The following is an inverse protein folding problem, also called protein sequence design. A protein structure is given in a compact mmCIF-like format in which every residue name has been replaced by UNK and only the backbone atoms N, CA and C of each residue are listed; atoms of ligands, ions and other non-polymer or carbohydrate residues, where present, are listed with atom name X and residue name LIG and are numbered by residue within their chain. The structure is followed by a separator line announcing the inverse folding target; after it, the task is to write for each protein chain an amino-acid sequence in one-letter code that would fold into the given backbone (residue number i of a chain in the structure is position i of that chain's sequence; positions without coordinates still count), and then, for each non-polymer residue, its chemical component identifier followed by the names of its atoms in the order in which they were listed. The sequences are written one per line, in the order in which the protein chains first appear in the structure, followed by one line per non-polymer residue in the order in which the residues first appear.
data_IF_103756632949
#
_entry.id   IF_103756632949
#
_cell.length_a   1.000
_cell.length_b   1.000
_cell.length_c   1.000
_cell.angle_alpha   90.00
_cell.angle_beta   90.00
_cell.angle_gamma   90.00
#
_symmetry.space_group_name_H-M   'P 1'
#
loop_
_entity.id
_entity.type
_entity.pdbx_description
1 polymer ?
#
# COMPACT_ATOMS: atom_id res chain seq x y z
N UNK A 1 8.86 14.93 -8.05
CA UNK A 1 8.51 14.40 -6.67
C UNK A 1 7.11 15.01 -6.02
N UNK A 2 6.28 14.53 -6.28
CA UNK A 2 4.91 14.70 -5.32
C UNK A 2 5.12 15.27 -3.53
N UNK A 3 4.79 16.84 -3.74
CA UNK A 3 5.07 16.84 -2.56
C UNK A 3 3.45 17.00 -1.59
N UNK A 4 3.77 17.00 -0.48
CA UNK A 4 2.58 16.90 0.38
C UNK A 4 2.56 17.82 1.36
N UNK A 5 1.93 18.82 1.65
CA UNK A 5 1.91 20.11 2.56
C UNK A 5 1.63 19.51 3.75
N UNK A 6 2.11 20.32 5.16
CA UNK A 6 1.84 19.28 6.50
C UNK A 6 0.27 19.24 6.80
N UNK A 7 -0.71 19.95 6.26
CA UNK A 7 -1.53 19.97 6.73
C UNK A 7 -2.15 18.41 6.01
N UNK A 8 -1.91 18.03 4.56
CA UNK A 8 -2.57 16.99 4.34
C UNK A 8 -1.15 15.89 4.67
N UNK A 9 -0.70 15.84 4.80
CA UNK A 9 0.01 14.65 5.98
C UNK A 9 -0.66 14.33 7.04
N UNK A 10 -0.70 15.33 7.76
CA UNK A 10 -1.58 15.46 8.52
C UNK A 10 -3.22 14.86 8.63
N UNK A 11 -3.59 15.27 7.84
CA UNK A 11 -5.23 14.40 7.73
C UNK A 11 -5.04 12.50 7.31
N UNK A 12 -3.85 12.55 6.38
CA UNK A 12 -3.03 11.00 6.07
C UNK A 12 -3.38 10.29 7.07
N UNK A 13 -2.46 10.76 7.77
CA UNK A 13 -1.22 10.21 9.55
C UNK A 13 -2.30 9.88 10.39
N UNK A 14 -4.01 11.05 10.20
CA UNK A 14 -4.74 10.64 11.06
C UNK A 14 -5.88 9.79 10.88
N UNK A 15 -5.76 9.52 9.67
CA UNK A 15 -6.72 8.78 9.13
C UNK A 15 -6.38 7.48 9.00
N UNK A 16 -5.46 6.99 9.17
CA UNK A 16 -4.54 5.72 9.27
C UNK A 16 -4.71 5.76 10.40
N UNK A 17 -4.49 6.42 11.74
CA UNK A 17 -4.65 5.78 13.15
C UNK A 17 -5.86 5.25 12.70
N UNK A 18 -7.02 6.03 12.44
CA UNK A 18 -8.80 6.03 12.86
C UNK A 18 -8.91 5.06 11.45
N UNK A 19 -8.10 4.09 10.85
CA UNK A 19 -8.30 3.28 9.73
C UNK A 19 -9.45 3.51 9.11
N UNK A 20 -9.13 4.81 8.47
CA UNK A 20 -10.01 5.09 7.08
C UNK A 20 -9.24 5.56 6.05
N UNK A 21 -9.84 5.10 4.88
CA UNK A 21 -9.06 5.13 3.95
C UNK A 21 -8.56 6.75 3.24
N UNK A 22 -7.61 6.67 2.57
CA UNK A 22 -7.18 8.28 2.07
C UNK A 22 -6.82 7.73 0.33
N UNK A 23 -7.16 8.84 -0.40
CA UNK A 23 -6.44 8.97 -1.06
C UNK A 23 -5.67 10.27 -1.71
N UNK A 24 -4.50 9.86 -2.38
CA UNK A 24 -3.04 10.67 -2.87
C UNK A 24 -3.29 10.54 -3.81
N UNK A 25 -2.90 11.84 -4.38
CA UNK A 25 -2.63 11.68 -5.90
C UNK A 25 -1.23 12.41 -6.24
N UNK A 26 -0.87 12.11 -7.62
CA UNK A 26 0.00 13.00 -7.87
C UNK A 26 0.09 13.75 -9.65
N UNK A 27 0.64 14.18 -10.31
CA UNK A 27 0.70 14.14 -11.62
C UNK A 27 0.38 13.10 -12.55
N UNK A 28 0.67 11.85 -12.46
CA UNK A 28 0.06 10.90 -12.99
C UNK A 28 -0.84 10.18 -12.59
N UNK A 29 -1.72 10.43 -11.71
CA UNK A 29 -2.53 9.77 -10.93
C UNK A 29 -2.80 9.55 -9.63
N UNK A 30 -3.87 9.11 -9.42
CA UNK A 30 -4.22 8.88 -7.75
C UNK A 30 -4.06 7.46 -7.36
N UNK A 31 -4.32 7.12 -6.37
CA UNK A 31 -4.46 5.97 -5.40
C UNK A 31 -5.29 6.15 -4.25
N UNK A 32 -6.14 5.16 -4.07
CA UNK A 32 -7.31 4.95 -2.99
C UNK A 32 -6.79 4.17 -2.25
N UNK A 33 -6.47 4.42 -0.99
CA UNK A 33 -5.38 3.77 0.11
C UNK A 33 -6.04 3.35 1.31
N UNK A 34 -5.72 2.01 1.68
CA UNK A 34 -6.24 1.56 3.25
C UNK A 34 -4.82 1.36 4.34
N UNK A 35 -4.28 1.87 4.71
CA UNK A 35 -3.18 1.42 5.46
C UNK A 35 -3.32 -0.12 6.27
N UNK A 36 -2.56 -0.88 5.96
CA UNK A 36 -2.97 -2.42 6.80
C UNK A 36 -2.68 -2.56 8.27
N UNK A 37 -1.57 -2.12 8.84
CA UNK A 37 -1.43 -1.62 9.88
C UNK A 37 -3.17 -0.96 10.00
N UNK A 38 -3.72 -1.23 11.53
CA UNK A 38 -4.46 -0.51 11.89
C UNK A 38 -6.12 -0.95 11.39
N UNK A 39 -6.05 -2.06 10.22
CA UNK A 39 -7.48 -1.34 9.56
C UNK A 39 -7.98 -2.93 10.16
N UNK A 40 -9.39 -2.45 10.53
CA UNK A 40 -9.82 -3.45 10.94
C UNK A 40 -10.81 -4.10 9.88
N UNK A 41 -11.53 -5.50 10.30
CA UNK A 41 -11.81 -6.75 8.94
C UNK A 41 -13.26 -5.22 8.26
N UNK A 42 -14.05 -4.80 9.17
CA UNK A 42 -15.03 -4.31 8.26
C UNK A 42 -14.42 -3.24 7.70
N UNK A 43 -13.41 -2.62 7.78
CA UNK A 43 -12.69 -1.60 7.05
C UNK A 43 -12.59 -2.16 5.67
N UNK A 44 -11.64 -3.22 5.79
CA UNK A 44 -10.99 -4.10 4.52
C UNK A 44 -12.06 -4.51 3.55
N UNK A 45 -13.21 -4.81 4.39
CA UNK A 45 -14.35 -5.15 3.44
C UNK A 45 -15.15 -3.98 2.35
N UNK A 46 -15.15 -2.74 3.43
CA UNK A 46 -15.65 -1.70 2.55
C UNK A 46 -15.10 -0.92 1.83
N UNK A 47 -13.23 -1.27 2.18
CA UNK A 47 -12.88 -0.83 0.83
C UNK A 47 -12.90 -1.66 -0.29
N UNK A 48 -12.64 -2.41 -0.38
CA UNK A 48 -12.76 -3.22 -1.67
C UNK A 48 -11.43 -3.30 -2.31
N UNK A 49 -10.87 -4.25 -1.49
CA UNK A 49 -8.93 -4.00 -2.03
C UNK A 49 -8.69 -4.94 -2.99
N UNK A 50 -7.69 -4.50 -3.81
CA UNK A 50 -7.75 -5.25 -5.02
C UNK A 50 -5.94 -5.53 -5.51
N UNK A 51 -4.98 -4.48 -4.77
CA UNK A 51 -3.52 -5.02 -4.59
C UNK A 51 -3.17 -4.19 -3.23
N UNK A 52 -2.07 -4.64 -2.91
CA UNK A 52 -1.43 -4.04 -1.85
C UNK A 52 0.29 -3.23 -2.43
N UNK A 53 0.04 -2.30 -1.63
CA UNK A 53 1.44 -1.43 -1.93
C UNK A 53 2.63 -1.66 -0.93
N UNK A 54 3.98 -2.17 -1.35
CA UNK A 54 4.72 -2.34 -0.28
C UNK A 54 6.09 -1.44 -0.88
N UNK A 55 6.70 -1.29 0.59
CA UNK A 55 8.09 -0.66 0.20
C UNK A 55 9.14 -1.43 -0.71
N UNK A 56 9.83 -0.40 -1.47
CA UNK A 56 11.26 -0.97 -2.08
C UNK A 56 11.89 -1.90 -1.08
N UNK A 57 12.17 -1.99 0.05
CA UNK A 57 12.55 -3.11 1.07
C UNK A 57 12.40 -4.32 0.90
N UNK A 58 10.52 -4.10 0.99
CA UNK A 58 9.90 -5.33 1.64
C UNK A 58 10.00 -6.06 0.23
N UNK A 59 9.48 -5.19 -0.92
CA UNK A 59 9.83 -6.21 -1.71
C UNK A 59 11.06 -7.31 -2.38
N UNK A 60 11.89 -6.20 -2.05
CA UNK A 60 13.18 -7.21 -2.26
C UNK A 60 13.39 -8.08 -1.44
N UNK A 61 12.96 -7.90 -0.09
CA UNK A 61 12.89 -9.44 0.74
C UNK A 61 12.24 -10.33 0.52
N UNK A 62 11.45 -10.09 -0.32
CA UNK A 62 10.31 -11.00 -0.95
C UNK A 62 10.37 -11.33 -2.03
N UNK A 63 11.53 -10.72 -2.95
CA UNK A 63 12.32 -11.21 -4.19
C UNK A 63 10.89 -11.16 -4.62
N UNK A 64 10.13 -10.08 -4.93
CA UNK A 64 9.04 -9.65 -5.60
C UNK A 64 9.35 -9.36 -7.04
N UNK A 65 10.70 -8.64 -6.79
CA UNK A 65 10.86 -7.95 -8.41
C UNK A 65 11.97 -8.27 -9.15
N UNK A 66 12.12 -7.97 -10.35
CA UNK A 66 13.07 -7.98 -11.36
C UNK A 66 13.86 -6.77 -10.60
N UNK A 67 15.64 -6.55 -10.93
CA UNK A 67 16.27 -5.53 -10.92
C UNK A 67 15.93 -3.98 -11.44
N UNK A 68 15.20 -3.84 -12.36
CA UNK A 68 14.72 -2.46 -12.82
C UNK A 68 13.82 -2.24 -11.78
N UNK A 69 12.53 -2.50 -11.24
CA UNK A 69 11.93 -2.14 -10.33
C UNK A 69 12.49 -2.35 -9.25
N UNK A 70 13.44 -2.77 -8.74
CA UNK A 70 14.09 -2.60 -7.64
C UNK A 70 14.66 -1.08 -7.15
N UNK A 71 15.00 -0.67 -8.56
CA UNK A 71 15.45 1.26 -8.06
C UNK A 71 14.70 1.94 -7.97
N UNK A 72 13.24 1.26 -8.76
CA UNK A 72 12.10 2.60 -8.67
C UNK A 72 11.36 2.85 -7.19
N UNK A 73 11.49 2.13 -6.21
CA UNK A 73 10.64 2.28 -5.36
C UNK A 73 9.34 1.55 -4.79
N UNK A 74 8.13 2.22 -4.30
CA UNK A 74 7.20 0.77 -3.76
C UNK A 74 6.80 0.34 -4.90
N UNK A 75 6.58 -0.64 -4.93
CA UNK A 75 5.98 -2.26 -5.60
C UNK A 75 4.47 -2.10 -5.11
N UNK A 76 3.79 -2.34 -6.36
CA UNK A 76 2.67 -3.21 -5.64
C UNK A 76 1.86 -4.50 -6.70
N UNK A 77 1.07 -5.36 -5.43
CA UNK A 77 0.74 -6.64 -5.68
C UNK A 77 -0.06 -6.69 -6.21
N UNK A 78 -1.09 -7.76 -6.67
CA UNK A 78 -2.90 -8.62 -6.80
C UNK A 78 -3.01 -9.02 -5.71
N UNK A 79 -4.17 -8.85 -5.28
CA UNK A 79 -4.47 -9.55 -4.10
C UNK A 79 -5.84 -10.47 -4.62
N UNK A 80 -5.80 -11.36 -4.48
CA UNK A 80 -6.94 -12.36 -4.72
C UNK A 80 -7.99 -11.97 -3.03
N UNK A 81 -9.06 -12.89 -3.63
CA UNK A 81 -10.16 -13.02 -2.67
C UNK A 81 -9.79 -13.09 -1.20
N UNK A 82 -8.74 -14.35 -1.52
CA UNK A 82 -8.33 -14.82 0.25
C UNK A 82 -7.22 -14.26 0.97
N UNK A 83 -6.84 -13.26 -0.06
CA UNK A 83 -5.81 -12.59 0.45
C UNK A 83 -5.12 -11.56 1.10
N UNK A 84 -6.98 -10.63 1.49
CA UNK A 84 -6.63 -9.47 2.41
C UNK A 84 -6.97 -10.26 3.87
N UNK A 85 -6.26 -8.85 5.06
CA UNK A 85 -6.29 -9.21 6.21
C UNK A 85 -5.33 -10.11 5.94
N UNK A 86 -4.99 -11.70 7.28
CA UNK A 86 -4.75 -11.78 7.90
C UNK A 86 -3.39 -12.06 6.74
N UNK A 87 -3.57 -12.63 5.74
CA UNK A 87 -3.03 -13.17 4.43
C UNK A 87 -1.48 -11.87 4.31
N UNK A 88 -2.74 -10.55 3.76
CA UNK A 88 -1.92 -9.64 3.47
C UNK A 88 -1.16 -8.56 4.59
N UNK A 89 -1.46 -9.11 6.01
CA UNK A 89 -0.64 -8.68 6.80
C UNK A 89 0.44 -9.56 7.21
N UNK A 90 0.74 -10.63 6.47
CA UNK A 90 1.67 -11.72 6.83
C UNK A 90 2.40 -11.08 5.08
N UNK A 91 2.20 -10.81 3.99
CA UNK A 91 2.94 -10.05 3.36
C UNK A 91 3.32 -9.12 3.57
N UNK A 92 2.83 -8.40 4.24
CA UNK A 92 3.71 -6.99 4.62
C UNK A 92 4.82 -6.87 5.69
N UNK A 93 4.32 -7.63 6.73
CA UNK A 93 4.89 -7.36 8.09
C UNK A 93 6.09 -8.60 8.09
N UNK A 94 7.10 -8.00 7.96
CA UNK A 94 8.52 -8.63 8.24
C UNK A 94 8.63 -9.45 10.00
N UNK A 95 8.06 -8.68 10.70
CA UNK A 95 7.76 -9.88 12.14
C UNK A 95 7.38 -10.75 11.82
N UNK A 96 6.50 -11.54 10.60
CA UNK A 96 5.72 -12.81 10.71
C UNK A 96 6.72 -13.40 9.92
N UNK A 97 7.50 -13.12 9.32
CA UNK A 97 8.54 -14.08 8.15
C UNK A 97 8.85 -15.52 9.00
N UNK A 98 8.71 -15.15 10.04
CA UNK A 98 9.74 -16.62 10.53
C UNK A 98 8.31 -17.65 10.60
N UNK A 99 7.48 -16.92 10.70
CA UNK A 99 5.96 -18.12 11.06
C UNK A 99 5.14 -18.41 10.09
N UNK A 100 5.37 -17.86 9.03
CA UNK A 100 4.87 -17.73 7.33
C UNK A 100 6.10 -17.48 6.52
N UNK A 101 7.04 -18.52 6.12
CA UNK A 101 7.90 -18.23 5.47
C UNK A 101 7.58 -18.33 3.84
N UNK A 102 7.01 -18.71 4.00
CA UNK A 102 6.36 -19.38 2.40
C UNK A 102 4.70 -18.47 1.67
N UNK A 103 5.50 -17.37 0.85
CA UNK A 103 4.45 -16.59 1.30
C UNK A 103 3.82 -16.09 -0.47
N UNK A 104 4.85 -16.36 -1.28
CA UNK A 104 4.71 -16.34 -3.08
C UNK A 104 3.83 -17.21 -3.18
N UNK A 105 3.52 -17.50 -4.52
CA UNK A 105 3.67 -16.65 -5.71
C UNK A 105 2.77 -15.35 -5.57
N UNK A 106 3.46 -14.42 -5.94
CA UNK A 106 2.73 -12.80 -6.31
C UNK A 106 2.48 -12.71 -7.54
N UNK A 107 1.79 -11.93 -7.91
CA UNK A 107 1.56 -11.36 -9.63
C UNK A 107 1.57 -9.88 -9.14
N UNK A 108 2.93 -8.96 -9.71
CA UNK A 108 2.90 -7.82 -9.78
C UNK A 108 1.46 -6.77 -10.44
N UNK A 109 1.19 -5.43 -9.75
CA UNK A 109 0.45 -4.91 -10.50
C UNK A 109 1.13 -3.49 -10.80
N UNK A 110 1.27 -2.79 -12.16
CA UNK A 110 1.37 -1.62 -12.49
C UNK A 110 1.29 -0.31 -11.34
N UNK A 111 2.17 0.54 -11.16
CA UNK A 111 1.69 1.63 -10.89
C UNK A 111 2.01 2.94 -11.41
N UNK A 112 1.04 3.75 -11.90
CA UNK A 112 1.22 4.83 -12.78
C UNK A 112 1.48 6.12 -11.79
N UNK A 113 0.39 6.09 -10.73
CA UNK A 113 0.86 7.35 -9.88
C UNK A 113 2.07 6.80 -8.77
N UNK A 114 3.14 6.94 -9.34
CA UNK A 114 4.32 6.09 -8.29
C UNK A 114 4.72 7.31 -7.82
N UNK A 115 4.68 8.84 -7.57
CA UNK A 115 4.37 9.60 -6.67
C UNK A 115 3.57 9.86 -5.39
N UNK A 116 2.55 9.75 -5.55
CA UNK A 116 1.76 9.11 -4.81
C UNK A 116 2.08 8.11 -3.61
N UNK A 117 2.40 6.72 -4.53
CA UNK A 117 2.75 5.45 -3.83
C UNK A 117 4.14 5.44 -3.07
N UNK A 118 4.65 6.57 -3.17
CA UNK A 118 6.29 6.82 -2.56
C UNK A 118 6.06 7.76 -1.32
N UNK A 119 5.28 8.76 -1.69
CA UNK A 119 4.37 9.53 -0.49
C UNK A 119 3.59 8.61 0.76
N UNK A 120 2.81 7.94 0.02
CA UNK A 120 2.05 6.71 1.08
C UNK A 120 2.99 6.24 1.90
N UNK A 121 4.39 5.21 1.48
CA UNK A 121 5.16 5.07 2.13
C UNK A 121 5.98 5.86 3.45
N UNK A 122 6.44 7.07 3.03
CA UNK A 122 6.84 7.74 3.56
C UNK A 122 6.01 8.30 5.04
N UNK A 123 4.46 8.78 4.64
CA UNK A 123 3.93 8.96 5.78
C UNK A 123 3.91 7.90 6.85
N UNK A 124 3.36 6.75 5.77
CA UNK A 124 3.39 5.19 7.36
C UNK A 124 4.69 5.42 8.14
N UNK A 125 5.78 5.54 7.31
CA UNK A 125 6.99 5.81 7.68
C UNK A 125 7.05 6.90 9.43
N UNK A 126 7.08 8.16 8.58
CA UNK A 126 6.33 8.64 9.78
C UNK A 126 5.82 8.76 10.78
N UNK A 127 4.59 8.08 10.66
CA UNK A 127 3.73 7.60 11.61
C UNK A 127 3.81 6.68 12.68
N UNK A 128 5.39 5.81 11.94
CA UNK A 128 5.35 4.48 12.97
C UNK A 128 4.88 4.02 12.51
N UNK A 129 4.53 3.36 11.24
CA UNK A 129 3.30 2.13 10.75
C UNK A 129 3.83 1.54 10.11
N UNK A 130 3.32 0.37 9.77
CA UNK A 130 3.87 -0.38 8.88
C UNK A 130 3.92 -0.07 7.23
N UNK A 131 4.90 0.69 6.91
CA UNK A 131 4.81 0.70 5.28
C UNK A 131 4.04 -0.02 4.17
N UNK A 132 3.06 -0.34 4.58
CA UNK A 132 2.05 -1.07 3.64
C UNK A 132 0.26 -0.33 3.74
N UNK A 133 0.09 -0.49 2.32
CA UNK A 133 -1.33 0.07 1.96
C UNK A 133 -2.02 -1.36 0.82
N UNK A 134 -3.22 -0.63 1.53
CA UNK A 134 -4.55 -1.76 0.78
C UNK A 134 -4.24 -1.04 -0.91
N UNK A 135 -4.29 -1.33 -1.70
CA UNK A 135 -5.07 -0.29 -3.13
C UNK A 135 -6.62 -0.65 -2.99
N UNK A 136 -7.05 0.00 -3.62
CA UNK A 136 -8.41 0.01 -4.00
C UNK A 136 -8.81 -0.84 -5.47
N UNK A 137 -9.84 -2.16 -5.13
CA UNK A 137 -9.54 -2.89 -6.87
C UNK A 137 -10.44 -1.73 -8.09
N UNK A 138 -11.29 -0.68 -7.60
CA UNK A 138 -11.54 -0.15 -8.81
C UNK A 138 -10.46 0.91 -9.07
N UNK A 139 -9.40 0.72 -9.20
CA UNK A 139 -7.47 1.30 -9.18
C UNK A 139 -7.37 2.81 -8.65
N UNK A 140 -6.90 2.96 -9.91
CA UNK A 140 -6.44 3.89 -9.69
C UNK A 140 -7.01 4.98 -10.37
N UNK A 141 -7.75 5.08 -11.73
CA UNK A 141 -8.62 5.46 -12.32
C UNK A 141 -8.93 6.96 -11.52
N UNK A 142 -9.53 7.63 -11.95
CA UNK A 142 -9.68 8.81 -12.25
C UNK A 142 -10.89 8.45 -10.87
N UNK A 143 -10.62 7.97 -10.34
CA UNK A 143 -11.11 7.51 -9.38
C UNK A 143 -12.00 8.54 -9.16
N UNK A 144 -12.46 8.66 -9.61
CA UNK A 144 -13.16 9.18 -9.17
C UNK A 144 -13.24 10.07 -8.71
N UNK A 145 -13.18 9.89 -9.01
CA UNK A 145 -12.47 10.87 -8.91
C UNK A 145 -13.35 11.55 -8.25
N UNK A 146 -13.59 11.47 -7.86
CA UNK A 146 -14.48 11.68 -6.72
C UNK A 146 -13.99 12.16 -6.15
#
# INVERSE_FOLDING_TARGET
MTSIDAKAAARVIDAMRRGWPVRIEDADGALRLLAVEGAGDGDIADFGAGGLLLSAERAATLKLINQAAAASGPVAIALGDGDVGPRARAIADPTLDMAQPMKGPFRSLALTARGAAAAAVDLARLAHRLPAWYIAADGDGPIDAS
#
